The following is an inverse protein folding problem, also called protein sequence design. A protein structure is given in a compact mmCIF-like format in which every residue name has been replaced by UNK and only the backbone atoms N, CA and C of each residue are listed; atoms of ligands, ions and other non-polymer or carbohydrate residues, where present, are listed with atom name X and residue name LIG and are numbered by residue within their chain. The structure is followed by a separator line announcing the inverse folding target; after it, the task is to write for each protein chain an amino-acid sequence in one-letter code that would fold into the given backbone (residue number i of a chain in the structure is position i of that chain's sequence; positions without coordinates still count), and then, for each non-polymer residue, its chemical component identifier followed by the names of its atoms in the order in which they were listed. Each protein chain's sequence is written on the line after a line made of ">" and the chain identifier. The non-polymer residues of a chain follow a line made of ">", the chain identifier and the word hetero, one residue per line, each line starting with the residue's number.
data_IF_712918424474
#
_entry.id   IF_712918424474
#
_cell.length_a   1.000
_cell.length_b   1.000
_cell.length_c   1.000
_cell.angle_alpha   90.00
_cell.angle_beta   90.00
_cell.angle_gamma   90.00
#
_symmetry.space_group_name_H-M   'P 1'
#
loop_
_entity.id
_entity.type
_entity.pdbx_description
1 polymer ?
#
# COMPACT_ATOMS: atom_id res chain seq x y z
N UNK A 1 -12.90 20.19 9.40
CA UNK A 1 -11.18 21.36 10.13
C UNK A 1 -10.15 20.57 9.74
N UNK A 2 -9.16 21.20 8.88
CA UNK A 2 -8.06 20.76 8.28
C UNK A 2 -7.12 20.56 9.56
N UNK A 3 -6.31 19.70 9.46
CA UNK A 3 -5.36 19.56 10.68
C UNK A 3 -3.73 20.33 10.59
N UNK A 4 -2.99 21.03 11.22
CA UNK A 4 -2.36 21.82 10.85
C UNK A 4 -0.92 20.93 9.99
N UNK A 5 -0.66 19.85 10.28
CA UNK A 5 -0.22 18.44 9.64
C UNK A 5 -0.57 18.21 8.06
N UNK A 6 -1.74 18.76 8.05
CA UNK A 6 -2.18 18.18 6.38
C UNK A 6 -1.58 18.45 5.35
N UNK A 7 -0.93 20.04 5.56
CA UNK A 7 -0.24 20.45 4.32
C UNK A 7 1.00 20.23 4.04
N UNK A 8 2.10 20.31 5.12
CA UNK A 8 2.91 19.82 5.08
C UNK A 8 3.18 17.84 4.51
N UNK A 9 2.13 16.89 4.89
CA UNK A 9 1.95 15.76 4.16
C UNK A 9 1.23 16.06 2.37
N UNK A 10 0.90 17.17 1.94
CA UNK A 10 0.24 17.33 0.63
C UNK A 10 1.94 17.46 0.01
N UNK A 11 2.90 18.58 0.61
CA UNK A 11 3.80 19.08 -0.01
C UNK A 11 4.60 17.65 0.22
N UNK A 12 4.84 16.99 1.08
CA UNK A 12 5.74 15.68 0.90
C UNK A 12 4.95 14.74 -0.32
N UNK A 13 3.95 14.85 -0.23
CA UNK A 13 3.36 13.45 -1.13
C UNK A 13 3.79 14.25 -2.93
N UNK A 14 3.86 15.30 -3.03
CA UNK A 14 3.84 16.22 -4.60
C UNK A 14 5.30 16.44 -4.97
N UNK A 15 6.41 16.50 -3.78
CA UNK A 15 7.66 16.09 -3.80
C UNK A 15 8.12 14.82 -4.60
N UNK A 16 7.61 13.94 -3.21
CA UNK A 16 8.17 12.22 -3.47
C UNK A 16 7.62 11.77 -5.46
N UNK A 17 6.16 12.47 -5.39
CA UNK A 17 5.83 12.05 -6.63
C UNK A 17 6.58 12.42 -8.18
N UNK A 18 7.10 13.70 -7.91
CA UNK A 18 7.71 14.40 -8.91
C UNK A 18 9.81 14.00 -8.40
N UNK A 19 10.07 13.43 -7.32
CA UNK A 19 11.31 13.22 -6.92
C UNK A 19 12.10 14.59 -7.00
N UNK A 20 11.64 15.55 -6.37
CA UNK A 20 12.21 16.73 -5.71
C UNK A 20 12.66 16.61 -4.83
N UNK A 21 13.77 17.30 -4.42
CA UNK A 21 15.06 17.22 -3.25
C UNK A 21 13.87 18.39 -2.46
N UNK A 22 13.85 17.85 -0.86
CA UNK A 22 12.91 18.52 0.32
C UNK A 22 13.93 19.15 0.70
N UNK A 23 15.21 19.53 0.42
CA UNK A 23 16.14 20.94 0.67
C UNK A 23 16.54 21.49 -0.47
N UNK A 24 15.94 21.42 -2.03
CA UNK A 24 16.12 22.64 -2.81
C UNK A 24 15.50 23.50 -2.41
N UNK A 25 15.94 24.82 -2.02
CA UNK A 25 15.78 26.09 -1.67
C UNK A 25 15.63 27.26 -3.15
N UNK A 26 16.07 26.65 -4.21
CA UNK A 26 15.85 27.08 -5.07
C UNK A 26 14.82 26.86 -6.19
N UNK A 27 13.67 27.09 -6.11
CA UNK A 27 12.36 26.91 -7.21
C UNK A 27 12.65 27.95 -8.06
N UNK A 28 12.83 27.71 -9.30
CA UNK A 28 12.71 28.60 -10.49
C UNK A 28 11.30 28.85 -10.32
N UNK A 29 11.49 30.44 -10.87
CA UNK A 29 9.48 30.62 -10.96
C UNK A 29 9.02 29.97 -12.24
N UNK A 30 7.91 29.80 -12.25
CA UNK A 30 7.23 29.06 -13.58
C UNK A 30 6.42 30.33 -14.41
N UNK A 31 7.00 31.04 -14.78
CA UNK A 31 6.02 32.26 -15.40
C UNK A 31 4.73 31.94 -16.13
N UNK A 32 4.76 30.60 -16.78
CA UNK A 32 3.45 30.10 -17.33
C UNK A 32 2.77 29.30 -16.82
N UNK A 33 3.30 28.91 -15.92
CA UNK A 33 3.04 28.05 -15.02
C UNK A 33 2.59 26.24 -15.42
N UNK A 34 3.22 26.01 -16.54
CA UNK A 34 3.87 24.98 -17.15
C UNK A 34 4.35 23.65 -16.38
N UNK A 35 5.12 24.02 -15.25
CA UNK A 35 5.96 23.27 -14.69
C UNK A 35 5.25 22.80 -13.47
N UNK A 36 4.64 23.32 -12.97
CA UNK A 36 3.35 23.39 -12.19
C UNK A 36 2.68 22.69 -12.05
N UNK A 37 1.63 22.95 -13.51
CA UNK A 37 0.67 21.97 -13.99
C UNK A 37 1.13 20.27 -14.08
N UNK A 38 2.52 20.53 -15.17
CA UNK A 38 2.91 18.96 -15.15
C UNK A 38 3.36 18.42 -13.65
N UNK A 39 3.68 18.82 -12.70
CA UNK A 39 4.13 18.48 -11.20
C UNK A 39 2.58 18.12 -10.94
N UNK A 40 1.26 18.70 -11.13
CA UNK A 40 0.12 18.53 -10.26
C UNK A 40 -0.88 17.36 -11.19
N UNK A 41 -0.18 17.54 -11.98
CA UNK A 41 -1.26 16.03 -13.23
C UNK A 41 -0.42 14.63 -12.43
N UNK A 42 1.04 14.95 -12.55
CA UNK A 42 2.12 13.17 -11.60
C UNK A 42 0.92 13.09 -10.19
N UNK A 43 0.92 13.77 -9.97
CA UNK A 43 0.22 13.79 -8.39
C UNK A 43 -1.40 13.38 -8.08
N UNK A 44 -2.10 14.05 -9.70
CA UNK A 44 -3.11 13.19 -9.90
C UNK A 44 -3.32 12.18 -10.35
N UNK A 45 -2.54 11.76 -11.25
CA UNK A 45 -2.24 10.36 -11.71
C UNK A 45 -1.87 9.07 -10.50
N UNK A 46 -1.11 9.48 -9.60
CA UNK A 46 -0.43 9.02 -8.61
C UNK A 46 -1.36 8.64 -7.73
N UNK A 47 -2.49 10.25 -7.33
CA UNK A 47 -3.54 9.56 -6.22
C UNK A 47 -4.27 8.32 -6.62
N UNK A 48 -5.06 8.82 -8.72
CA UNK A 48 -5.51 8.10 -8.85
C UNK A 48 -5.65 6.18 -8.94
N UNK A 49 -3.78 6.22 -9.29
CA UNK A 49 -3.49 4.79 -8.97
C UNK A 49 -3.51 4.40 -7.59
N UNK A 50 -3.17 4.82 -6.85
CA UNK A 50 -3.91 4.19 -5.73
C UNK A 50 -4.90 3.67 -5.33
N UNK A 51 -5.67 4.83 -4.92
CA UNK A 51 -6.95 4.37 -4.88
C UNK A 51 -8.24 5.11 -5.39
N UNK A 52 -9.17 5.01 -6.77
CA UNK A 52 -9.75 5.75 -6.91
C UNK A 52 -11.16 4.66 -8.14
N UNK A 53 -11.72 5.23 -9.03
CA UNK A 53 -12.47 4.32 -9.88
C UNK A 53 -11.88 4.68 -11.10
N UNK A 54 -10.68 5.28 -11.53
CA UNK A 54 -9.74 5.00 -12.49
C UNK A 54 -9.54 3.67 -12.70
N UNK A 55 -9.42 3.45 -14.30
CA UNK A 55 -8.63 2.06 -14.95
C UNK A 55 -7.70 1.88 -14.20
N UNK A 56 -6.65 2.49 -14.30
CA UNK A 56 -5.51 2.50 -13.60
C UNK A 56 -5.10 2.38 -11.86
N UNK A 57 -6.49 2.28 -11.67
CA UNK A 57 -6.52 2.22 -10.05
C UNK A 57 -6.25 0.94 -9.33
N UNK A 58 -4.83 0.93 -8.35
CA UNK A 58 -4.77 -0.67 -7.69
C UNK A 58 -5.89 -0.94 -6.65
N UNK A 59 -6.69 0.13 -6.43
CA UNK A 59 -7.45 0.20 -5.34
C UNK A 59 -6.52 -0.73 -4.07
N UNK A 60 -6.10 0.00 -3.20
CA UNK A 60 -5.20 -0.02 -2.33
C UNK A 60 -6.09 0.29 -1.10
N UNK A 61 -6.27 -0.82 -0.01
CA UNK A 61 -7.24 -0.62 0.49
C UNK A 61 -6.69 0.25 2.11
N UNK A 62 -7.07 1.29 2.20
CA UNK A 62 -6.82 2.57 2.97
C UNK A 62 -5.86 1.77 4.57
N UNK A 63 -7.43 0.68 5.09
CA UNK A 63 -6.88 0.58 6.38
C UNK A 63 -5.58 -0.32 6.04
N UNK A 64 -5.06 -0.92 4.77
CA UNK A 64 -3.73 -2.01 5.47
C UNK A 64 -2.94 -1.53 4.55
N UNK A 65 -2.86 -0.37 3.76
CA UNK A 65 -1.80 0.53 3.24
C UNK A 65 -1.22 1.58 4.01
N UNK A 66 -1.86 2.05 4.05
CA UNK A 66 -1.93 4.04 5.33
C UNK A 66 -2.18 4.08 6.62
N UNK A 67 -2.27 2.61 7.08
CA UNK A 67 -3.08 3.36 8.67
C UNK A 67 -2.12 1.79 9.27
N UNK A 68 -1.94 1.89 10.56
CA UNK A 68 -1.16 0.79 11.94
C UNK A 68 -2.66 0.19 12.42
N UNK A 69 -1.81 -0.85 12.37
CA UNK A 69 -2.67 -1.85 12.85
C UNK A 69 -4.14 -1.77 13.83
N UNK A 70 -3.75 -0.05 14.89
CA UNK A 70 -4.55 0.26 16.04
C UNK A 70 -5.37 0.96 15.45
N UNK A 71 -5.56 1.51 14.13
CA UNK A 71 -6.25 2.40 13.10
C UNK A 71 -5.80 3.78 12.70
N UNK A 72 -4.74 4.21 13.04
CA UNK A 72 -3.77 5.31 13.10
C UNK A 72 -3.52 5.15 11.97
N UNK A 73 -3.73 6.71 10.87
CA UNK A 73 -2.82 6.96 9.99
C UNK A 73 -1.41 7.35 10.06
N UNK A 74 -0.84 6.34 9.51
CA UNK A 74 0.68 6.26 9.37
C UNK A 74 1.34 6.83 8.05
N UNK A 75 1.78 8.13 8.10
CA UNK A 75 2.23 9.22 7.31
C UNK A 75 3.73 8.54 6.58
N UNK A 76 4.85 7.48 7.10
CA UNK A 76 5.39 6.92 6.61
C UNK A 76 4.96 5.54 5.84
N UNK A 77 4.35 4.81 5.86
CA UNK A 77 3.52 3.88 5.35
C UNK A 77 2.62 4.35 3.91
N UNK A 78 2.16 5.79 4.01
CA UNK A 78 1.58 6.18 2.90
C UNK A 78 2.56 6.61 2.04
N UNK A 79 3.88 7.42 2.10
CA UNK A 79 4.96 7.27 1.42
C UNK A 79 5.61 6.32 1.30
N UNK A 80 6.17 5.04 1.77
CA UNK A 80 6.87 3.81 1.50
C UNK A 80 5.66 3.06 0.76
N UNK A 81 4.13 2.90 0.60
CA UNK A 81 3.29 2.74 -0.74
C UNK A 81 3.31 3.34 -2.37
N UNK A 82 4.04 4.85 -1.64
CA UNK A 82 3.50 5.89 -2.92
C UNK A 82 4.72 5.60 -3.66
N UNK A 83 6.44 5.17 -3.22
CA UNK A 83 7.50 5.40 -3.64
C UNK A 83 8.14 3.79 -3.67
N UNK A 84 6.78 2.87 -3.48
CA UNK A 84 6.89 1.16 -3.51
C UNK A 84 6.18 1.44 -5.45
N UNK A 85 4.92 1.84 -5.58
CA UNK A 85 3.84 1.86 -6.69
C UNK A 85 4.50 2.47 -7.51
N UNK A 86 5.58 3.83 -7.25
CA UNK A 86 6.08 4.77 -8.50
C UNK A 86 7.26 3.56 -9.11
N UNK A 87 7.97 2.96 -8.63
CA UNK A 87 9.66 1.75 -8.62
C UNK A 87 8.47 0.78 -9.68
N UNK A 88 7.55 -0.02 -9.05
CA UNK A 88 6.60 -0.89 -10.06
C UNK A 88 6.34 -0.54 -11.21
N UNK A 89 5.71 0.87 -11.09
CA UNK A 89 5.15 1.30 -12.78
C UNK A 89 6.45 1.48 -13.83
N UNK A 90 7.46 1.96 -12.90
CA UNK A 90 8.51 2.35 -13.54
C UNK A 90 9.50 1.12 -14.10
N UNK A 91 9.29 0.40 -13.75
CA UNK A 91 9.59 -1.22 -13.85
C UNK A 91 8.88 -2.00 -14.88
N UNK A 92 7.79 -1.50 -15.03
CA UNK A 92 6.65 -2.19 -15.56
C UNK A 92 5.86 -3.60 -14.93
N UNK A 93 6.46 -3.73 -13.57
CA UNK A 93 6.31 -4.90 -12.83
C UNK A 93 5.06 -4.35 -11.66
N UNK A 94 3.95 -3.88 -12.52
CA UNK A 94 2.40 -4.12 -11.06
C UNK A 94 2.21 -5.34 -11.30
N UNK A 95 1.79 -5.77 -12.35
CA UNK A 95 1.60 -7.48 -12.66
C UNK A 95 2.15 -8.14 -11.46
N UNK A 96 3.25 -8.22 -11.05
CA UNK A 96 4.01 -9.24 -10.23
C UNK A 96 3.37 -9.08 -9.09
N UNK A 97 2.97 -7.09 -8.75
CA UNK A 97 2.37 -7.23 -7.30
C UNK A 97 1.40 -7.74 -7.83
N UNK A 98 0.61 -7.80 -8.71
CA UNK A 98 -1.07 -8.05 -8.33
C UNK A 98 -1.17 -10.25 -8.60
N UNK A 99 -0.20 -10.11 -8.97
CA UNK A 99 0.07 -11.61 -9.03
C UNK A 99 -0.07 -12.52 -7.21
N UNK A 100 1.12 -11.57 -6.49
CA UNK A 100 1.33 -12.19 -5.06
C UNK A 100 0.44 -11.19 -3.94
N UNK A 101 -0.19 -10.29 -4.62
CA UNK A 101 -1.33 -9.37 -3.65
C UNK A 101 -1.93 -9.78 -2.36
N UNK A 102 -2.57 -11.41 -2.63
CA UNK A 102 -3.06 -11.90 -1.16
C UNK A 102 -2.07 -11.94 -0.41
N UNK A 103 -0.84 -12.70 -0.90
CA UNK A 103 -0.02 -12.92 0.23
C UNK A 103 1.07 -11.33 0.91
N UNK A 104 1.39 -10.48 -0.08
CA UNK A 104 1.72 -8.89 0.46
C UNK A 104 0.44 -8.63 1.43
N UNK A 105 -0.71 -8.60 1.21
CA UNK A 105 -1.74 -8.19 1.86
C UNK A 105 -1.59 -9.19 3.51
N UNK A 106 -1.01 -9.90 3.36
CA UNK A 106 -1.22 -11.08 4.53
C UNK A 106 0.27 -10.69 5.38
N UNK A 107 1.32 -10.49 4.54
CA UNK A 107 2.18 -9.76 5.21
C UNK A 107 2.24 -8.62 5.85
N UNK A 108 1.27 -7.41 5.11
CA UNK A 108 1.07 -6.15 5.84
C UNK A 108 0.67 -6.30 7.38
N UNK A 109 -1.08 -7.63 7.38
CA UNK A 109 -1.40 -7.91 8.61
C UNK A 109 -0.44 -8.45 9.53
N UNK A 110 0.49 -9.18 9.37
CA UNK A 110 0.86 -10.41 10.09
C UNK A 110 2.44 -9.69 10.53
N UNK A 111 2.72 -9.25 10.10
CA UNK A 111 4.35 -8.60 9.85
C UNK A 111 4.35 -6.75 10.19
N UNK A 112 3.24 -5.97 10.29
CA UNK A 112 2.96 -4.56 10.48
C UNK A 112 4.18 -3.80 11.62
N UNK A 113 4.41 -4.91 12.33
CA UNK A 113 5.80 -4.32 13.36
C UNK A 113 6.87 -3.95 12.62
N UNK A 114 7.28 -4.91 11.74
CA UNK A 114 8.74 -4.69 11.35
C UNK A 114 8.39 -3.13 10.78
N UNK A 115 7.32 -2.75 9.87
CA UNK A 115 7.43 -1.32 9.61
C UNK A 115 8.05 -0.11 10.62
N UNK A 116 7.21 -0.32 11.58
CA UNK A 116 7.56 -0.13 12.89
C UNK A 116 9.12 0.14 13.48
N UNK A 117 9.84 -1.21 13.38
CA UNK A 117 11.44 -1.34 13.95
C UNK A 117 11.84 -0.39 12.80
N UNK A 118 11.21 -0.34 11.66
CA UNK A 118 12.13 0.43 10.70
C UNK A 118 12.40 2.27 10.92
N UNK A 119 10.87 2.60 11.35
CA UNK A 119 10.91 3.90 11.64
C UNK A 119 11.58 4.47 13.15
N UNK A 120 11.34 3.13 13.99
CA UNK A 120 12.03 3.26 15.05
C UNK A 120 13.94 3.80 14.97
N UNK A 121 14.07 2.72 14.32
CA UNK A 121 15.48 2.68 13.71
C UNK A 121 16.27 4.24 13.05
N UNK A 122 15.37 4.49 12.07
CA UNK A 122 15.52 5.91 11.51
C UNK A 122 15.65 7.50 11.99
N UNK A 123 13.60 6.90 12.82
CA UNK A 123 13.46 8.15 13.39
C UNK A 123 13.15 9.54 12.70
N UNK A 124 13.12 9.42 10.92
CA UNK A 124 12.98 10.38 10.09
C UNK A 124 12.20 9.61 8.91
N UNK A 125 10.75 10.74 8.68
CA UNK A 125 9.81 9.97 7.68
C UNK A 125 10.79 9.81 6.19
N UNK A 126 11.55 10.21 6.24
CA UNK A 126 12.21 10.84 4.49
C UNK A 126 13.17 9.56 4.47
N UNK A 127 13.75 8.99 5.48
CA UNK A 127 14.58 8.10 5.53
C UNK A 127 13.76 6.51 5.44
N UNK A 128 12.72 6.70 6.20
CA UNK A 128 12.17 5.22 6.83
C UNK A 128 11.55 5.24 5.79
N UNK A 129 10.68 5.71 4.99
CA UNK A 129 9.68 5.61 3.77
C UNK A 129 10.64 4.51 2.96
N UNK A 130 11.88 4.88 2.50
CA UNK A 130 12.85 4.27 1.79
C UNK A 130 12.69 2.95 1.49
N UNK A 131 13.51 2.34 3.02
CA UNK A 131 13.89 1.55 3.77
C UNK A 131 12.50 0.53 3.78
N UNK A 132 11.01 1.24 4.06
CA UNK A 132 10.06 0.32 4.24
C UNK A 132 9.24 -0.11 2.74
N UNK A 133 9.87 0.63 1.67
CA UNK A 133 9.20 0.60 0.24
C UNK A 133 10.37 -0.33 -0.40
N UNK A 134 11.98 -0.11 0.20
CA UNK A 134 12.55 -1.36 0.09
C UNK A 134 12.40 -2.72 0.24
N UNK A 135 11.52 -2.66 1.58
CA UNK A 135 11.30 -4.17 2.27
C UNK A 135 9.63 -4.94 1.52
N UNK A 136 8.95 -3.62 1.00
CA UNK A 136 7.85 -4.69 0.29
C UNK A 136 8.26 -4.54 -0.75
N UNK A 137 9.15 -4.04 -1.89
CA UNK A 137 9.46 -4.79 -3.03
C UNK A 137 10.64 -5.96 -2.92
N UNK A 138 11.34 -6.06 -1.71
CA UNK A 138 11.48 -7.16 -1.76
C UNK A 138 10.99 -8.44 -1.16
N UNK A 139 9.93 -8.09 -0.28
CA UNK A 139 8.68 -9.13 0.11
C UNK A 139 8.23 -9.69 -1.56
N UNK A 140 7.91 -8.63 -2.32
CA UNK A 140 7.03 -8.86 -4.03
C UNK A 140 7.79 -10.42 -4.65
N UNK A 141 9.18 -9.68 -4.57
CA UNK A 141 10.12 -10.52 -5.26
C UNK A 141 10.31 -11.76 -4.55
N UNK A 142 10.63 -11.92 -3.74
CA UNK A 142 10.38 -13.29 -3.07
C UNK A 142 8.72 -14.34 -3.11
N UNK A 143 8.10 -13.62 -2.94
CA UNK A 143 6.59 -14.36 -3.23
C UNK A 143 6.28 -14.23 -4.48
N UNK A 144 6.91 -14.19 -5.49
CA UNK A 144 7.34 -14.02 -6.95
C UNK A 144 7.49 -14.89 -6.95
N UNK A 145 8.82 -15.39 -6.11
CA UNK A 145 9.88 -16.75 -6.52
C UNK A 145 9.49 -17.97 -5.81
N UNK A 146 8.24 -18.17 -5.89
CA UNK A 146 7.47 -19.13 -4.61
C UNK A 146 7.50 -19.18 -3.28
N UNK A 147 8.35 -18.32 -2.83
CA UNK A 147 8.61 -18.75 -1.44
C UNK A 147 7.50 -18.37 -0.44
N UNK A 148 7.21 -18.96 0.50
CA UNK A 148 6.20 -18.72 1.56
C UNK A 148 6.61 -17.41 2.71
N UNK A 149 5.46 -17.25 3.11
CA UNK A 149 5.92 -15.59 3.94
C UNK A 149 6.60 -16.35 5.13
N UNK A 150 7.27 -17.16 5.73
CA UNK A 150 7.55 -16.96 6.53
C UNK A 150 9.23 -17.34 6.60
N UNK A 151 9.43 -17.96 4.97
CA UNK A 151 10.94 -18.44 4.49
C UNK A 151 11.64 -16.45 3.91
N UNK A 152 10.45 -15.70 3.37
CA UNK A 152 10.46 -14.34 2.82
C UNK A 152 10.79 -13.83 4.02
N UNK A 153 10.24 -13.22 5.22
CA UNK A 153 10.67 -12.94 6.06
C UNK A 153 12.07 -13.39 6.92
N UNK A 154 12.54 -14.55 7.26
CA UNK A 154 13.67 -15.40 7.66
C UNK A 154 14.82 -14.84 6.49
N UNK A 155 14.23 -15.23 5.91
CA UNK A 155 15.78 -14.34 4.51
C UNK A 155 15.70 -13.11 4.58
N UNK A 156 15.01 -12.25 4.61
CA UNK A 156 14.63 -10.82 4.92
C UNK A 156 15.35 -10.21 5.92
N UNK A 157 15.21 -10.65 7.51
CA UNK A 157 15.86 -10.43 8.43
C UNK A 157 17.59 -10.60 8.73
N UNK A 158 17.65 -12.16 8.07
CA UNK A 158 19.38 -12.16 7.66
C UNK A 158 19.84 -11.77 6.99
N UNK A 159 19.65 -10.66 5.75
CA UNK A 159 20.11 -9.99 5.01
C UNK A 159 20.60 -8.48 5.90
N UNK A 160 21.57 -8.18 4.96
CA UNK A 160 22.87 -6.77 5.17
C UNK A 160 21.21 -5.90 5.42
N UNK A 161 20.99 -5.77 4.91
CA UNK A 161 19.63 -4.30 4.88
C UNK A 161 18.59 -4.40 5.86
N UNK A 162 18.57 -6.00 6.22
CA UNK A 162 17.32 -5.49 6.97
C UNK A 162 17.67 -6.52 8.65
N UNK A 163 18.89 -7.42 9.06
CA UNK A 163 18.91 -7.33 9.76
C UNK A 163 19.25 -7.15 11.32
N UNK A 164 18.69 -5.84 11.39
CA UNK A 164 18.27 -5.19 12.70
C UNK A 164 16.85 -5.15 13.03
N UNK A 165 15.93 -5.87 12.13
CA UNK A 165 14.16 -6.17 12.36
C UNK A 165 14.64 -7.63 13.44
N UNK A 166 13.90 -6.92 14.05
CA UNK A 166 13.69 -8.58 14.89
C UNK A 166 12.40 -9.38 14.67
N UNK A 167 11.85 -10.70 14.33
CA UNK A 167 10.78 -11.12 14.02
C UNK A 167 10.43 -11.74 15.86
N UNK A 168 9.41 -11.20 15.94
CA UNK A 168 8.21 -11.41 17.79
C UNK A 168 8.01 -13.17 17.05
N UNK A 169 8.01 -13.67 18.62
CA UNK A 169 7.22 -14.77 18.49
C UNK A 169 6.21 -14.66 19.44
N UNK A 170 4.94 -14.87 19.17
CA UNK A 170 4.20 -15.10 19.81
C UNK A 170 3.53 -14.72 21.28
N UNK A 171 4.51 -16.12 22.11
CA UNK A 171 5.03 -15.77 22.96
C UNK A 171 5.29 -14.39 23.69
N UNK A 172 6.02 -13.94 23.37
CA UNK A 172 6.09 -12.23 24.23
C UNK A 172 5.42 -11.33 23.92
N UNK A 173 4.17 -11.23 23.51
CA UNK A 173 3.65 -10.56 23.61
C UNK A 173 2.73 -10.34 24.93
N UNK A 174 2.30 -11.40 25.28
CA UNK A 174 1.69 -11.68 26.87
C UNK A 174 2.22 -11.22 27.67
N UNK A 175 3.26 -10.54 28.17
CA UNK A 175 4.18 -9.86 29.68
C UNK A 175 3.45 -8.93 29.45
N UNK A 176 2.83 -7.75 28.62
CA UNK A 176 2.49 -6.23 29.01
C UNK A 176 1.24 -6.42 28.94
N UNK A 177 0.35 -6.92 29.28
CA UNK A 177 -1.10 -7.18 28.90
C UNK A 177 -1.60 -6.35 29.50
N UNK A 178 -2.55 -5.38 29.91
CA UNK A 178 -3.20 -4.53 30.94
C UNK A 178 -4.34 -5.41 31.20
N UNK A 179 -4.94 -5.19 32.30
CA UNK A 179 -6.62 -6.27 32.66
C UNK A 179 -7.69 -5.44 31.70
N UNK A 180 -7.48 -3.78 31.61
CA UNK A 180 -8.42 -2.98 30.41
C UNK A 180 -8.31 -3.03 29.45
N UNK A 181 -8.91 -2.87 28.19
CA UNK A 181 -8.64 -2.52 26.52
C UNK A 181 -8.97 -1.06 26.63
N UNK A 182 -7.43 -0.17 26.46
CA UNK A 182 -7.61 1.24 25.85
C UNK A 182 -8.33 0.78 24.19
N UNK A 183 -8.27 2.47 24.31
CA UNK A 183 -8.95 2.94 22.59
C UNK A 183 -8.20 2.26 21.71
N UNK A 184 -6.60 2.23 21.67
CA UNK A 184 -6.34 1.31 20.02
C UNK A 184 -6.18 -0.07 20.16
N UNK A 185 -6.25 -0.83 21.66
CA UNK A 185 -6.23 -2.18 21.98
C UNK A 185 -7.99 -2.61 20.78
N UNK A 186 -8.94 -1.69 21.44
CA UNK A 186 -10.46 -1.40 20.62
C UNK A 186 -10.31 -1.44 19.13
N UNK A 187 -9.65 -0.86 18.77
CA UNK A 187 -9.20 -0.42 17.20
C UNK A 187 -8.90 -1.64 16.54
N UNK A 188 -7.50 -2.04 17.09
CA UNK A 188 -6.91 -3.34 16.30
C UNK A 188 -7.74 -4.52 16.20
N UNK A 189 -8.68 -4.59 17.68
CA UNK A 189 -9.48 -5.80 18.01
C UNK A 189 -10.66 -5.85 16.57
N UNK A 190 -11.18 -4.37 16.56
CA UNK A 190 -12.24 -3.94 15.62
C UNK A 190 -11.70 -4.37 14.13
N UNK A 191 -10.82 -4.03 13.71
CA UNK A 191 -10.35 -4.05 12.58
C UNK A 191 -9.63 -5.48 12.24
N UNK A 192 -8.99 -6.21 13.13
CA UNK A 192 -8.65 -7.62 12.78
C UNK A 192 -10.47 -8.22 12.38
N UNK A 193 -11.25 -7.84 13.28
CA UNK A 193 -12.43 -8.72 13.17
C UNK A 193 -13.10 -8.33 11.84
N UNK A 194 -13.24 -7.19 11.48
CA UNK A 194 -13.74 -6.50 10.33
C UNK A 194 -13.50 -6.91 8.77
N UNK A 195 -12.34 -7.02 8.98
CA UNK A 195 -10.98 -6.96 7.75
C UNK A 195 -11.37 -8.58 6.61
N UNK A 196 -11.42 -9.92 7.47
CA UNK A 196 -11.90 -11.02 7.16
C UNK A 196 -13.29 -11.21 5.98
N UNK A 197 -14.12 -10.09 6.72
CA UNK A 197 -15.36 -9.84 5.84
C UNK A 197 -15.25 -9.03 4.87
N UNK A 198 -14.42 -8.38 4.41
CA UNK A 198 -14.38 -7.49 3.56
C UNK A 198 -14.45 -8.16 2.12
N UNK A 199 -15.11 -7.05 1.28
CA UNK A 199 -15.43 -7.81 -0.20
C UNK A 199 -13.99 -8.07 -0.60
N UNK A 200 -13.75 -8.78 -1.54
CA UNK A 200 -12.05 -9.23 -2.06
C UNK A 200 -12.39 -9.49 -3.54
N UNK A 201 -11.41 -8.79 -4.42
CA UNK A 201 -11.11 -8.85 -5.87
C UNK A 201 -10.76 -10.44 -6.03
N UNK A 202 -11.95 -11.14 -7.50
CA UNK A 202 -11.92 -12.10 -7.88
C UNK A 202 -10.83 -12.49 -8.62
N UNK A 203 -9.75 -11.14 -9.12
CA UNK A 203 -8.46 -11.57 -9.83
C UNK A 203 -7.81 -11.82 -8.98
N UNK A 204 -7.47 -11.04 -7.91
CA UNK A 204 -5.83 -10.65 -7.30
C UNK A 204 -6.59 -11.19 -5.43
N UNK A 205 -7.42 -11.88 -5.08
CA UNK A 205 -8.08 -11.71 -3.86
C UNK A 205 -7.44 -10.93 -2.80
N UNK A 206 -7.46 -9.71 -3.00
CA UNK A 206 -6.91 -8.63 -2.58
C UNK A 206 -8.52 -7.99 -2.07
N UNK A 207 -8.17 -6.81 -0.79
CA UNK A 207 -9.16 -6.74 -0.16
C UNK A 207 -9.65 -4.77 -0.97
N UNK A 208 -11.54 -4.92 -1.59
CA UNK A 208 -11.42 -4.33 -2.39
C UNK A 208 -12.41 -3.10 -1.19
N UNK A 209 -11.65 -1.85 -1.47
CA UNK A 209 -12.65 -0.75 -0.79
C UNK A 209 -13.64 0.12 -1.67
N UNK A 210 -14.54 0.84 -1.35
CA UNK A 210 -15.53 1.06 -1.82
C UNK A 210 -15.18 2.35 -3.12
N UNK A 211 -14.39 3.08 -3.00
CA UNK A 211 -13.65 4.20 -3.68
C UNK A 211 -13.20 3.63 -4.96
N UNK A 212 -12.71 2.03 -4.78
CA UNK A 212 -12.02 1.70 -5.92
C UNK A 212 -12.78 0.49 -6.76
N UNK A 213 -13.80 0.25 -7.02
CA UNK A 213 -14.73 -0.92 -7.53
C UNK A 213 -14.64 -0.78 -9.36
N UNK A 214 -14.17 -1.81 -9.86
CA UNK A 214 -14.68 -2.16 -10.87
C UNK A 214 -15.68 -3.73 -10.75
N UNK A 215 -16.97 -3.46 -11.80
CA UNK A 215 -17.67 -5.10 -12.16
C UNK A 215 -16.85 -5.85 -13.49
N UNK A 216 -16.53 -6.76 -13.50
CA UNK A 216 -15.66 -7.65 -14.28
C UNK A 216 -16.86 -8.40 -14.94
N UNK A 217 -17.24 -9.26 -16.51
CA UNK A 217 -17.82 -10.20 -16.96
C UNK A 217 -17.55 -11.50 -16.72
N UNK A 218 -17.84 -12.26 -15.54
CA UNK A 218 -17.38 -13.64 -15.43
C UNK A 218 -17.56 -14.57 -16.89
N UNK A 219 -18.83 -14.25 -17.58
CA UNK A 219 -18.16 -14.72 -19.43
C UNK A 219 -18.44 -13.28 -20.10
N UNK A 220 -17.15 -13.31 -20.75
CA UNK A 220 -16.64 -12.25 -21.55
C UNK A 220 -17.90 -11.71 -22.24
N UNK A 221 -18.12 -10.81 -22.46
CA UNK A 221 -18.44 -10.07 -23.64
C UNK A 221 -18.77 -10.54 -25.35
N UNK A 222 -17.68 -10.94 -25.37
CA UNK A 222 -16.69 -11.55 -26.95
C UNK A 222 -17.71 -12.84 -26.59
N UNK A 223 -17.35 -13.52 -25.52
CA UNK A 223 -18.44 -14.64 -25.83
C UNK A 223 -19.46 -14.99 -25.23
N UNK A 224 -20.16 -13.66 -25.36
CA UNK A 224 -21.72 -13.93 -25.62
C UNK A 224 -22.10 -13.17 -24.26
N UNK A 225 -21.86 -13.11 -23.10
CA UNK A 225 -22.25 -12.75 -21.84
C UNK A 225 -22.77 -11.45 -21.88
N UNK A 226 -24.09 -11.24 -20.78
CA UNK A 226 -24.66 -10.25 -20.80
C UNK A 226 -24.39 -9.54 -19.28
N UNK A 227 -24.44 -8.35 -19.82
CA UNK A 227 -24.63 -7.64 -18.04
C UNK A 227 -25.97 -7.95 -17.12
N UNK A 228 -25.86 -8.71 -16.88
CA UNK A 228 -26.41 -9.54 -15.43
C UNK A 228 -25.62 -9.35 -14.25
N UNK A 229 -26.45 -9.17 -12.90
CA UNK A 229 -26.14 -9.36 -11.98
C UNK A 229 -25.35 -10.67 -11.21
N UNK A 230 -25.85 -12.33 -11.94
CA UNK A 230 -24.83 -13.61 -12.00
C UNK A 230 -23.93 -13.63 -12.48
N UNK A 231 -23.81 -12.59 -13.60
CA UNK A 231 -22.18 -12.60 -14.45
C UNK A 231 -21.30 -11.71 -14.24
N UNK A 232 -21.90 -10.66 -13.26
CA UNK A 232 -21.17 -9.41 -12.62
C UNK A 232 -20.04 -10.28 -11.61
N UNK A 233 -18.56 -9.87 -11.24
CA UNK A 233 -17.97 -10.02 -10.36
C UNK A 233 -17.16 -8.40 -9.52
N UNK A 234 -17.10 -8.68 -8.73
CA UNK A 234 -16.15 -7.40 -8.12
C UNK A 234 -14.81 -7.30 -8.17
N UNK A 235 -14.02 -6.27 -8.78
CA UNK A 235 -12.42 -6.81 -9.15
C UNK A 235 -12.18 -4.70 -8.73
N UNK A 236 -10.67 -4.91 -8.82
CA UNK A 236 -10.28 -3.87 -8.97
C UNK A 236 -10.08 -3.09 -10.11
N UNK A 237 -10.26 -1.50 -10.68
CA UNK A 237 -10.08 -1.46 -11.65
C UNK A 237 -8.87 -1.77 -12.38
N UNK A 238 -7.99 -1.43 -11.77
CA UNK A 238 -6.65 -2.06 -12.70
C UNK A 238 -6.57 -3.59 -12.62
N UNK A 239 -7.34 -4.07 -11.82
CA UNK A 239 -7.20 -5.68 -12.52
C UNK A 239 -7.94 -6.44 -13.47
N UNK A 240 -9.25 -5.43 -13.52
CA UNK A 240 -9.95 -5.38 -14.68
C UNK A 240 -9.26 -5.30 -16.10
N UNK A 241 -8.77 -3.81 -16.20
CA UNK A 241 -8.68 -3.51 -17.46
C UNK A 241 -6.87 -3.19 -17.55
N UNK A 242 -6.21 -3.45 -17.00
CA UNK A 242 -4.82 -3.74 -16.89
C UNK A 242 -4.20 -4.89 -16.85
N UNK A 243 -4.71 -6.32 -16.01
CA UNK A 243 -3.68 -7.11 -15.36
C UNK A 243 -4.23 -8.19 -16.29
N UNK A 244 -5.82 -8.28 -16.67
CA UNK A 244 -6.69 -9.10 -17.24
C UNK A 244 -6.77 -9.00 -18.95
N UNK A 245 -6.23 -7.92 -19.69
CA UNK A 245 -6.43 -7.60 -20.50
C UNK A 245 -5.21 -7.80 -21.52
#
# INVERSE_FOLDING_TARGET
>A
MYSAQTLPLILDFVNIVNNLDFNNKGVHDDLTGDTTIKILKNVRKMAYKLNSNHASSLGLHPILYFYSQDGRHRTVSFFAVVDFVMKLDERKELNNFIEVREKFEEFLQKYDYLIKQIYEKYRDVQKSYKHISKLFDQVVIHLKAGKTLDDTINELVSSEDFKYLAVRNEIQSISSCTKEFNTNKKSEIYIRQALPGSPRCKICNGLIHRNSISIDHIQRKEDGGLATIDNGQITHPYCNTGYKN
#
